data_IF_609314275048
#
_entry.id   IF_609314275048
#
_cell.length_a   1.000
_cell.length_b   1.000
_cell.length_c   1.000
_cell.angle_alpha   90.00
_cell.angle_beta   90.00
_cell.angle_gamma   90.00
#
_symmetry.space_group_name_H-M   'P 1'
#
loop_
_entity.id
_entity.type
_entity.pdbx_description
1 polymer ?
#
# COMPACT_ATOMS: atom_id res chain seq x y z
N UNK A 1 -14.32 2.76 20.74
CA UNK A 1 -12.67 3.40 20.45
C UNK A 1 -12.17 2.28 20.45
N UNK A 2 -11.04 2.53 19.46
CA UNK A 2 -9.85 1.04 19.08
C UNK A 2 -9.02 0.98 20.11
N UNK A 3 -8.66 0.16 20.49
CA UNK A 3 -7.51 -0.05 21.73
C UNK A 3 -6.09 -0.48 20.98
N UNK A 4 -4.99 0.70 21.76
CA UNK A 4 -3.61 0.84 21.22
C UNK A 4 -3.05 -0.48 21.10
N UNK A 5 -3.21 -1.36 21.05
CA UNK A 5 -2.85 -3.04 20.66
C UNK A 5 -3.43 -3.24 19.33
N UNK A 6 -4.98 -2.53 18.92
CA UNK A 6 -5.12 -2.78 17.26
C UNK A 6 -4.60 -2.01 16.51
N UNK A 7 -3.78 -1.00 16.77
CA UNK A 7 -2.84 0.26 15.86
C UNK A 7 -1.81 -1.02 15.55
N UNK A 8 -1.25 -1.80 15.97
CA UNK A 8 0.13 -2.54 15.84
C UNK A 8 -0.03 -4.10 15.07
N UNK A 9 -1.21 -4.20 14.99
CA UNK A 9 -1.54 -5.57 14.22
C UNK A 9 -1.72 -5.14 12.84
N UNK A 10 -1.02 -6.59 12.07
CA UNK A 10 -0.39 -6.64 10.86
C UNK A 10 -2.33 -6.25 10.47
N UNK A 11 -2.56 -5.76 9.10
CA UNK A 11 -3.63 -5.79 8.42
C UNK A 11 -3.83 -6.97 7.51
N UNK A 12 -5.12 -7.97 7.69
CA UNK A 12 -5.49 -9.34 7.73
C UNK A 12 -5.53 -9.68 5.99
N UNK A 13 -5.37 -10.21 5.85
CA UNK A 13 -5.00 -10.80 4.12
C UNK A 13 -6.64 -10.02 3.54
N UNK A 14 -7.75 -10.73 4.05
CA UNK A 14 -8.91 -10.68 3.57
C UNK A 14 -9.32 -9.20 4.04
N UNK A 15 -8.50 -8.20 4.96
CA UNK A 15 -9.31 -7.05 4.47
C UNK A 15 -8.39 -6.20 3.30
N UNK A 16 -6.99 -6.81 3.19
CA UNK A 16 -6.16 -6.09 1.73
C UNK A 16 -7.25 -6.49 0.60
N UNK A 17 -7.59 -7.79 0.53
CA UNK A 17 -8.45 -8.35 -0.41
C UNK A 17 -9.47 -7.55 -0.48
N UNK A 18 -10.36 -7.00 0.50
CA UNK A 18 -11.46 -6.13 0.59
C UNK A 18 -11.55 -4.71 -0.18
N UNK A 19 -10.07 -4.20 0.37
CA UNK A 19 -9.46 -2.72 -0.04
C UNK A 19 -9.48 -2.87 -1.62
N UNK A 20 -8.70 -3.38 -2.13
CA UNK A 20 -8.12 -3.73 -3.62
C UNK A 20 -9.39 -3.99 -4.53
N UNK A 21 -10.66 -4.91 -4.08
CA UNK A 21 -11.52 -5.00 -4.82
C UNK A 21 -12.61 -3.55 -4.57
N UNK A 22 -13.12 -3.18 -3.77
CA UNK A 22 -13.41 -1.47 -3.84
C UNK A 22 -12.50 -0.53 -4.59
N UNK A 23 -11.47 -0.73 -4.75
CA UNK A 23 -10.37 0.49 -5.33
C UNK A 23 -10.64 0.13 -7.02
N UNK A 24 -10.68 -1.40 -7.16
CA UNK A 24 -10.57 -1.96 -8.98
C UNK A 24 -12.12 -1.36 -9.20
N UNK A 25 -12.82 -1.53 -9.05
CA UNK A 25 -14.01 -0.83 -8.69
C UNK A 25 -14.62 0.67 -9.34
N UNK A 26 -13.87 1.40 -8.37
CA UNK A 26 -14.03 2.65 -8.89
C UNK A 26 -12.74 3.05 -9.72
N UNK A 27 -11.40 2.06 -9.94
CA UNK A 27 -10.97 2.17 -10.85
C UNK A 27 -11.52 2.02 -12.33
N UNK A 28 -12.59 1.20 -12.44
CA UNK A 28 -13.54 0.51 -13.56
C UNK A 28 -14.11 1.76 -14.20
N UNK A 29 -14.79 2.27 -12.90
CA UNK A 29 -15.93 3.77 -13.67
C UNK A 29 -15.35 4.73 -13.14
N UNK A 30 -13.99 5.24 -13.75
CA UNK A 30 -13.32 6.44 -14.17
C UNK A 30 -12.30 5.92 -15.00
N UNK A 31 -12.55 4.52 -15.81
CA UNK A 31 -11.26 4.08 -17.15
C UNK A 31 -9.66 4.47 -16.10
N UNK A 32 -9.57 4.19 -15.31
CA UNK A 32 -7.86 3.87 -14.31
C UNK A 32 -7.42 2.82 -14.63
N UNK A 33 -6.23 2.72 -15.52
CA UNK A 33 -5.49 1.14 -15.54
C UNK A 33 -4.69 1.30 -14.86
N UNK A 34 -4.12 2.71 -13.93
CA UNK A 34 -3.10 2.16 -13.24
C UNK A 34 -2.88 3.26 -12.11
N UNK A 35 -2.95 2.79 -10.92
CA UNK A 35 -2.58 3.74 -9.65
C UNK A 35 -1.02 3.66 -9.38
N UNK A 36 -0.62 5.44 -9.39
CA UNK A 36 0.59 4.88 -8.56
C UNK A 36 0.59 5.35 -7.34
N UNK A 37 1.55 4.93 -6.06
CA UNK A 37 1.42 5.63 -5.17
C UNK A 37 2.86 5.42 -4.43
N UNK A 38 2.96 7.23 -3.87
CA UNK A 38 4.38 7.10 -3.85
C UNK A 38 4.46 7.24 -2.13
N UNK A 39 5.43 6.96 -1.36
CA UNK A 39 5.48 7.13 -0.17
C UNK A 39 6.74 8.20 -0.08
N UNK A 40 6.38 9.83 0.03
CA UNK A 40 7.51 10.71 0.32
C UNK A 40 7.62 11.21 1.27
N UNK A 41 7.07 10.99 2.46
CA UNK A 41 6.81 11.23 3.99
C UNK A 41 7.66 10.13 4.47
N UNK A 42 8.76 9.99 5.73
CA UNK A 42 9.05 8.95 6.05
C UNK A 42 8.10 8.41 7.85
N UNK A 43 7.06 8.94 7.94
CA UNK A 43 6.29 9.18 9.32
C UNK A 43 4.86 8.45 8.95
N UNK A 44 4.08 8.72 7.73
CA UNK A 44 3.00 8.40 6.87
C UNK A 44 3.26 7.59 6.33
N UNK A 45 2.75 6.05 6.48
CA UNK A 45 3.23 5.14 5.71
C UNK A 45 1.93 4.64 4.79
N UNK A 46 0.77 5.84 4.57
CA UNK A 46 -0.05 6.26 3.91
C UNK A 46 -0.57 5.24 2.68
N UNK A 47 -0.74 5.79 1.67
CA UNK A 47 -1.33 4.82 0.25
C UNK A 47 -0.32 3.64 0.17
N UNK A 48 0.79 3.35 0.35
CA UNK A 48 1.56 2.46 0.64
C UNK A 48 1.28 1.31 1.85
N UNK A 49 0.98 1.66 3.12
CA UNK A 49 0.70 1.15 4.09
C UNK A 49 -0.77 0.18 3.74
N UNK A 50 -1.47 1.50 3.64
CA UNK A 50 -3.14 1.05 3.15
C UNK A 50 -3.38 -0.32 1.86
N UNK A 51 -2.31 0.14 1.04
CA UNK A 51 -2.61 -1.53 0.02
C UNK A 51 -1.51 -2.12 -0.13
N UNK A 52 -0.71 -2.28 1.02
CA UNK A 52 0.55 -3.42 1.00
C UNK A 52 0.81 -4.02 2.79
N UNK A 53 0.18 -3.32 3.20
CA UNK A 53 1.10 -3.18 4.76
C UNK A 53 2.36 -3.47 5.20
N UNK A 54 3.03 -2.41 4.49
CA UNK A 54 4.37 -2.54 4.44
C UNK A 54 4.73 -1.23 5.12
N UNK A 55 4.95 -1.26 6.35
CA UNK A 55 5.60 -0.17 7.18
C UNK A 55 6.16 0.88 6.89
N UNK A 56 6.42 2.23 6.95
CA UNK A 56 7.24 3.10 6.71
C UNK A 56 8.50 3.24 7.01
N UNK A 57 9.16 2.70 6.37
CA UNK A 57 10.73 2.82 7.01
C UNK A 57 10.93 4.17 6.62
N UNK A 58 12.31 4.66 7.99
CA UNK A 58 12.71 5.64 7.41
C UNK A 58 13.69 5.55 6.46
N UNK A 59 13.78 7.29 5.59
CA UNK A 59 14.58 7.13 4.53
C UNK A 59 14.63 6.16 3.02
N UNK A 60 13.38 5.31 2.96
CA UNK A 60 13.31 4.80 2.11
C UNK A 60 12.21 5.17 1.16
N UNK A 61 12.48 5.65 -0.13
CA UNK A 61 11.64 5.94 -1.33
C UNK A 61 11.16 4.84 -1.40
N UNK A 62 9.70 4.58 -1.05
CA UNK A 62 8.81 3.25 -1.80
C UNK A 62 7.77 3.40 -2.53
N UNK A 63 7.65 3.04 -3.84
CA UNK A 63 6.47 3.24 -4.87
C UNK A 63 5.92 2.02 -5.22
N UNK A 64 4.51 1.93 -4.99
CA UNK A 64 3.79 0.83 -5.56
C UNK A 64 2.88 1.33 -6.91
N UNK A 65 2.82 0.35 -7.46
CA UNK A 65 1.76 0.34 -9.16
C UNK A 65 0.65 -0.48 -8.53
N UNK A 66 -0.54 -0.56 -8.60
CA UNK A 66 -1.50 -1.17 -8.17
C UNK A 66 -2.14 -0.78 -9.77
N UNK A 67 -2.20 -1.73 -10.99
CA UNK A 67 -2.83 -1.97 -12.23
C UNK A 67 -4.29 -2.85 -11.84
N UNK A 68 -5.32 -2.72 -13.11
CA UNK A 68 -6.90 -2.99 -12.85
C UNK A 68 -6.45 -4.32 -12.89
N UNK A 69 -6.00 -4.59 -13.36
CA UNK A 69 -5.74 -6.49 -13.60
C UNK A 69 -4.48 -7.48 -13.83
N UNK A 70 -3.92 -6.52 -12.77
CA UNK A 70 -2.66 -7.34 -12.82
C UNK A 70 -1.79 -7.68 -11.42
N UNK A 71 -0.92 -8.28 -10.96
CA UNK A 71 -0.16 -8.39 -9.59
C UNK A 71 0.10 -6.44 -9.40
N UNK A 72 -0.21 -6.28 -7.98
CA UNK A 72 0.75 -5.16 -7.70
C UNK A 72 2.31 -5.33 -7.41
N UNK A 73 2.46 -4.49 -7.80
CA UNK A 73 4.09 -4.32 -8.22
C UNK A 73 4.86 -3.44 -6.97
N UNK A 74 6.09 -3.58 -6.41
CA UNK A 74 6.18 -2.94 -5.43
C UNK A 74 7.60 -2.43 -5.32
N UNK A 75 8.01 -0.80 -5.45
CA UNK A 75 9.63 -0.63 -5.72
C UNK A 75 9.88 -0.65 -4.66
N UNK A 76 10.97 -0.50 -4.39
CA UNK A 76 11.90 -0.44 -2.88
C UNK A 76 13.56 -0.48 -3.11
N UNK A 77 14.09 0.12 -2.19
CA UNK A 77 15.32 -0.25 -2.26
C UNK A 77 15.47 -1.31 -1.19
N UNK A 78 16.67 -2.24 -2.29
CA UNK A 78 17.61 -3.57 -1.49
C UNK A 78 17.96 -3.30 -0.28
N UNK A 79 18.80 -4.34 0.35
CA UNK A 79 18.85 -4.17 1.44
C UNK A 79 20.26 -2.96 2.01
N UNK A 80 20.72 -2.23 2.75
CA UNK A 80 21.47 -1.87 3.02
C UNK A 80 23.05 -2.67 2.58
N UNK A 81 23.68 -1.77 1.78
CA UNK A 81 25.07 -2.81 1.78
C UNK A 81 25.84 -3.07 2.69
N UNK A 82 26.48 -3.75 3.11
CA UNK A 82 27.06 -4.14 3.81
C UNK A 82 28.62 -4.04 3.81
#
# INVERSE_FOLDING_TARGET
MVNAGDLMNAISTEELKRRWAAVRAVMEERDIDILVMQNSNSFHGGYVKYFTDIPAVTGGYQAVLFPKDEPMVAIRHGPPGI
#
